data_IF_826063937856
#
_entry.id   IF_826063937856
#
_cell.length_a   1.000
_cell.length_b   1.000
_cell.length_c   1.000
_cell.angle_alpha   90.00
_cell.angle_beta   90.00
_cell.angle_gamma   90.00
#
_symmetry.space_group_name_H-M   'P 1'
#
loop_
_entity.id
_entity.type
_entity.pdbx_description
1 polymer ?
#
# COMPACT_ATOMS: atom_id res chain seq x y z
N UNK A 1 21.38 -5.48 8.24
CA UNK A 1 22.36 -4.97 7.62
C UNK A 1 22.34 -3.92 6.62
N UNK A 2 21.70 -4.82 5.31
CA UNK A 2 22.15 -4.12 3.89
C UNK A 2 20.73 -3.10 3.96
N UNK A 3 19.60 -3.42 4.11
CA UNK A 3 17.96 -2.70 4.26
C UNK A 3 18.34 -1.40 5.17
N UNK A 4 19.02 -1.11 6.46
CA UNK A 4 19.13 0.25 6.65
C UNK A 4 19.80 1.01 5.86
N UNK A 5 20.55 0.73 4.95
CA UNK A 5 21.29 1.58 3.95
C UNK A 5 20.80 2.09 2.96
N UNK A 6 19.81 1.01 2.21
CA UNK A 6 19.03 1.16 1.36
C UNK A 6 17.84 2.12 1.48
N UNK A 7 17.54 2.47 2.58
CA UNK A 7 16.35 3.19 2.93
C UNK A 7 16.63 4.66 2.96
N UNK A 8 18.27 4.92 4.31
CA UNK A 8 18.16 6.12 4.06
C UNK A 8 18.71 7.10 2.35
N UNK A 9 19.50 5.93 1.71
CA UNK A 9 20.08 6.37 0.44
C UNK A 9 18.06 7.17 -0.80
N UNK A 10 17.46 5.82 -0.45
CA UNK A 10 16.73 6.44 -0.92
C UNK A 10 15.17 7.46 -0.41
N UNK A 11 15.74 7.83 1.01
CA UNK A 11 14.40 8.95 1.41
C UNK A 11 15.59 10.37 1.16
N UNK A 12 16.43 10.10 0.75
CA UNK A 12 17.85 11.18 0.55
C UNK A 12 17.15 11.63 -0.72
N UNK A 13 17.58 10.42 -1.89
CA UNK A 13 17.15 11.09 -3.03
C UNK A 13 15.63 11.48 -3.09
N UNK A 14 14.56 11.24 -2.67
CA UNK A 14 13.11 11.48 -2.59
C UNK A 14 12.98 12.97 -2.14
N UNK A 15 13.90 13.20 -0.94
CA UNK A 15 14.28 14.59 -0.31
C UNK A 15 14.31 15.66 -1.38
N UNK A 16 15.63 15.33 -2.09
CA UNK A 16 16.10 15.85 -2.96
C UNK A 16 14.74 16.08 -4.35
N UNK A 17 14.46 15.04 -4.64
CA UNK A 17 13.75 15.11 -5.62
C UNK A 17 12.38 15.78 -5.56
N UNK A 18 11.52 16.02 -4.52
CA UNK A 18 10.36 16.51 -4.28
C UNK A 18 10.56 18.26 -3.59
N UNK A 19 11.79 18.17 -3.06
CA UNK A 19 12.30 19.38 -2.78
C UNK A 19 12.93 20.22 -4.28
N UNK A 20 13.63 20.02 -4.92
CA UNK A 20 13.39 20.24 -6.02
C UNK A 20 12.62 20.69 -7.33
N UNK A 21 11.34 19.58 -7.07
CA UNK A 21 10.11 20.00 -7.74
C UNK A 21 8.93 20.84 -6.98
N UNK A 22 9.27 21.05 -5.62
CA UNK A 22 8.27 22.15 -4.88
C UNK A 22 9.28 23.52 -5.63
N UNK A 23 10.59 23.81 -5.40
CA UNK A 23 11.01 24.50 -5.53
C UNK A 23 11.06 25.06 -7.04
N UNK A 24 10.50 24.15 -8.00
CA UNK A 24 10.67 24.73 -9.77
C UNK A 24 11.93 24.61 -10.79
N UNK A 25 13.05 24.10 -9.32
CA UNK A 25 14.15 24.49 -9.91
C UNK A 25 14.68 22.84 -11.00
N UNK A 26 13.77 21.76 -10.76
CA UNK A 26 13.65 20.61 -11.55
C UNK A 26 13.69 20.94 -13.18
N UNK A 27 15.11 20.83 -13.64
CA UNK A 27 15.16 20.93 -15.21
C UNK A 27 14.87 20.03 -15.82
N UNK A 28 13.68 19.21 -16.42
CA UNK A 28 13.14 18.49 -17.19
C UNK A 28 14.21 18.03 -18.22
N UNK A 29 14.78 16.59 -18.27
CA UNK A 29 15.29 16.19 -19.85
C UNK A 29 14.51 15.89 -21.01
N UNK A 30 13.74 16.92 -21.55
CA UNK A 30 12.67 17.14 -23.10
C UNK A 30 13.46 15.57 -23.83
N UNK A 31 13.00 14.30 -23.62
CA UNK A 31 12.71 13.58 -24.81
C UNK A 31 13.55 12.01 -24.07
N UNK A 32 13.65 11.94 -22.54
CA UNK A 32 14.13 10.77 -22.02
C UNK A 32 13.19 10.08 -21.40
N UNK A 33 12.25 8.51 -21.49
CA UNK A 33 11.77 7.68 -20.55
C UNK A 33 12.29 8.18 -19.16
N UNK A 34 13.17 8.49 -18.69
CA UNK A 34 13.33 8.85 -17.35
C UNK A 34 13.15 10.66 -17.22
N UNK A 35 12.05 10.83 -16.89
CA UNK A 35 11.58 12.21 -16.61
C UNK A 35 12.31 13.15 -15.64
N UNK A 36 13.41 12.24 -14.55
CA UNK A 36 14.44 12.75 -13.82
C UNK A 36 15.39 11.70 -13.42
N UNK A 37 16.90 11.96 -13.77
CA UNK A 37 18.04 11.00 -13.07
C UNK A 37 18.36 11.67 -12.18
N UNK A 38 18.98 10.91 -11.55
CA UNK A 38 20.20 12.04 -10.50
C UNK A 38 21.29 10.63 -10.20
N UNK A 39 22.73 10.82 -10.45
CA UNK A 39 23.42 10.40 -9.70
C UNK A 39 23.72 10.81 -8.46
N UNK A 40 24.13 10.06 -7.29
CA UNK A 40 24.22 10.36 -6.04
C UNK A 40 25.74 9.77 -5.50
N UNK A 41 27.04 10.79 -5.36
CA UNK A 41 28.19 10.29 -5.26
C UNK A 41 28.45 10.30 -3.61
N UNK A 42 29.23 9.11 -3.26
CA UNK A 42 29.39 9.15 -2.02
C UNK A 42 30.07 10.11 -1.53
N UNK A 43 31.16 10.71 -1.70
CA UNK A 43 31.50 12.07 -1.43
C UNK A 43 31.22 13.27 -2.54
N UNK A 44 30.03 13.60 -1.93
CA UNK A 44 29.74 15.06 -2.43
C UNK A 44 29.99 16.33 -1.72
N UNK A 45 30.87 16.94 -1.92
CA UNK A 45 31.29 18.56 -1.87
C UNK A 45 30.14 19.48 -0.69
N UNK A 46 29.09 19.17 -1.82
CA UNK A 46 28.22 20.03 -1.55
C UNK A 46 27.22 19.66 -0.47
N UNK A 47 26.82 18.37 -0.28
CA UNK A 47 26.00 17.97 0.63
C UNK A 47 26.55 16.42 1.47
N UNK A 48 27.07 16.89 2.63
CA UNK A 48 27.76 15.73 3.35
C UNK A 48 26.73 14.93 4.05
N UNK A 49 27.05 13.52 3.68
CA UNK A 49 25.90 12.91 4.16
C UNK A 49 26.67 10.93 4.31
N UNK A 50 25.92 10.04 4.88
CA UNK A 50 26.64 8.77 5.74
C UNK A 50 25.90 7.49 4.61
N UNK A 51 26.04 7.88 3.11
CA UNK A 51 25.77 6.36 2.56
C UNK A 51 27.09 5.57 2.18
N UNK A 52 26.30 4.49 2.15
CA UNK A 52 28.08 3.63 1.63
C UNK A 52 28.97 3.55 0.07
N UNK A 53 27.68 3.94 -0.83
CA UNK A 53 27.83 3.59 -1.95
C UNK A 53 27.83 4.40 -2.95
N UNK A 54 28.03 5.15 -4.34
CA UNK A 54 27.82 5.38 -5.01
C UNK A 54 25.98 4.98 -5.64
N UNK A 55 25.10 6.00 -5.91
CA UNK A 55 23.96 5.37 -6.62
C UNK A 55 23.16 6.27 -7.55
N UNK A 56 22.23 5.44 -8.04
CA UNK A 56 21.31 6.35 -9.11
C UNK A 56 19.95 5.95 -8.99
N UNK A 57 19.42 7.33 -8.85
CA UNK A 57 17.84 7.64 -8.75
C UNK A 57 16.92 7.77 -9.80
N UNK A 58 15.87 7.38 -10.37
CA UNK A 58 15.74 7.60 -11.81
C UNK A 58 13.83 7.73 -11.23
N UNK A 59 13.09 8.85 -11.62
CA UNK A 59 11.66 8.62 -11.30
C UNK A 59 11.46 8.42 -12.67
N UNK A 60 9.47 8.03 -12.69
CA UNK A 60 9.29 7.60 -14.15
C UNK A 60 7.98 8.78 -13.63
N UNK A 61 7.17 9.17 -15.00
CA UNK A 61 5.78 9.42 -15.38
C UNK A 61 5.46 10.55 -14.25
N UNK A 62 6.09 11.60 -13.87
CA UNK A 62 6.61 12.54 -12.91
C UNK A 62 5.15 13.57 -13.42
N UNK A 63 5.03 14.01 -14.49
CA UNK A 63 4.10 14.40 -15.11
C UNK A 63 2.82 13.56 -14.75
N UNK A 64 2.32 12.78 -15.22
CA UNK A 64 1.12 11.91 -15.09
C UNK A 64 0.92 11.85 -13.41
N UNK A 65 2.14 11.35 -12.81
CA UNK A 65 1.42 11.42 -11.06
C UNK A 65 1.31 13.01 -10.84
N UNK A 66 2.32 14.25 -10.72
CA UNK A 66 1.30 15.25 -10.70
C UNK A 66 -0.02 15.57 -11.03
N UNK A 67 -0.24 14.97 -12.05
CA UNK A 67 -1.56 15.45 -12.31
C UNK A 67 -2.48 14.65 -11.57
N UNK A 68 -2.16 13.71 -11.15
CA UNK A 68 -3.36 12.72 -10.13
C UNK A 68 -3.31 13.32 -8.76
N UNK A 69 -1.70 13.76 -8.41
CA UNK A 69 -1.61 14.67 -7.01
C UNK A 69 -2.97 15.66 -7.15
N UNK A 70 -2.69 16.48 -7.87
CA UNK A 70 -3.59 17.65 -8.33
C UNK A 70 -4.84 17.30 -8.59
N UNK A 71 -5.70 16.54 -9.44
CA UNK A 71 -6.79 16.35 -10.36
C UNK A 71 -7.40 15.19 -9.50
N UNK A 72 -7.26 14.10 -8.28
CA UNK A 72 -7.42 12.59 -8.39
C UNK A 72 -7.49 12.82 -7.12
N UNK A 73 -6.09 12.78 -6.55
CA UNK A 73 -5.94 12.59 -4.73
C UNK A 73 -5.56 13.48 -4.44
N UNK A 74 -5.98 14.77 -4.77
CA UNK A 74 -5.42 16.11 -4.10
C UNK A 74 -4.87 16.32 -2.98
N UNK A 75 -3.69 15.53 -3.06
CA UNK A 75 -2.37 16.03 -1.97
C UNK A 75 -1.37 16.95 -2.50
N UNK A 76 -1.09 18.01 -1.90
CA UNK A 76 0.03 18.65 -1.94
C UNK A 76 1.49 17.80 -1.93
N UNK A 77 2.28 18.77 -2.59
CA UNK A 77 3.77 18.24 -2.73
C UNK A 77 4.55 18.01 -0.63
N UNK A 78 4.36 19.17 -0.23
CA UNK A 78 4.72 19.34 1.06
C UNK A 78 4.20 17.67 1.90
N UNK A 79 2.93 17.80 1.86
CA UNK A 79 3.09 16.40 2.18
C UNK A 79 3.55 15.04 2.45
N UNK A 80 3.97 15.03 0.80
CA UNK A 80 4.81 13.80 0.71
C UNK A 80 6.15 14.44 1.01
N UNK A 81 6.46 15.44 1.15
CA UNK A 81 8.13 16.10 2.06
C UNK A 81 7.99 15.59 2.93
N UNK A 82 7.18 15.89 3.58
CA UNK A 82 7.16 15.61 5.20
C UNK A 82 6.97 14.13 5.57
N UNK A 83 5.73 13.88 5.06
CA UNK A 83 5.65 12.36 5.62
C UNK A 83 6.56 11.19 5.01
N UNK A 84 7.80 11.62 4.24
CA UNK A 84 8.41 10.09 3.79
C UNK A 84 9.93 10.63 4.23
N UNK A 85 10.46 12.33 4.34
CA UNK A 85 12.10 13.03 4.42
C UNK A 85 12.12 13.27 5.75
N UNK A 86 11.13 13.92 6.44
CA UNK A 86 11.06 14.24 7.55
C UNK A 86 11.65 13.19 8.87
N UNK A 87 11.05 12.19 9.16
CA UNK A 87 11.27 11.48 9.97
C UNK A 87 12.03 10.18 9.52
N UNK A 88 12.81 9.33 9.51
CA UNK A 88 13.18 7.46 9.40
C UNK A 88 12.22 7.16 9.22
N UNK A 89 12.15 6.61 7.89
CA UNK A 89 11.28 5.78 6.91
C UNK A 89 10.97 4.19 8.02
N UNK A 90 9.95 3.24 8.71
CA UNK A 90 9.68 2.30 9.53
C UNK A 90 10.17 1.05 8.06
N UNK A 91 10.67 -0.08 8.51
CA UNK A 91 10.96 -1.10 7.30
C UNK A 91 10.00 -1.87 8.02
N UNK A 92 9.52 -2.80 7.01
CA UNK A 92 8.71 -4.10 7.59
C UNK A 92 9.90 -5.58 7.06
N UNK A 93 9.79 -6.26 7.86
CA UNK A 93 9.91 -7.73 7.78
C UNK A 93 8.45 -8.36 7.39
N UNK A 94 8.19 -8.76 6.13
CA UNK A 94 7.26 -9.19 5.31
C UNK A 94 6.71 -10.64 6.04
N UNK A 95 6.01 -10.82 6.62
CA UNK A 95 5.81 -12.06 7.76
C UNK A 95 5.42 -12.96 6.35
N UNK A 96 4.94 -12.44 5.09
CA UNK A 96 4.53 -13.49 3.97
C UNK A 96 5.74 -13.67 2.60
N UNK A 97 6.14 -15.00 2.64
CA UNK A 97 6.86 -15.52 1.23
C UNK A 97 7.11 -14.50 0.22
N UNK A 98 6.80 -13.16 0.12
CA UNK A 98 7.10 -12.35 -1.21
C UNK A 98 8.24 -11.57 -0.59
N UNK A 99 9.45 -11.73 -1.28
CA UNK A 99 10.66 -11.01 -1.23
C UNK A 99 10.73 -9.55 -1.45
N UNK A 100 9.24 -8.96 -1.12
CA UNK A 100 9.02 -7.44 -1.60
C UNK A 100 9.62 -7.10 -0.33
N UNK A 101 10.19 -5.60 -0.48
CA UNK A 101 10.77 -4.89 0.76
C UNK A 101 9.26 -3.71 0.84
N UNK A 102 9.94 -3.09 1.79
CA UNK A 102 8.41 -2.39 2.33
C UNK A 102 9.40 -1.48 3.31
N UNK A 103 8.40 0.06 2.90
CA UNK A 103 8.82 0.96 3.89
C UNK A 103 7.41 1.58 4.29
N UNK A 104 7.42 2.56 5.11
CA UNK A 104 6.51 2.71 5.18
C UNK A 104 6.79 4.90 6.08
N UNK A 105 6.32 5.59 6.23
CA UNK A 105 6.15 6.88 6.33
C UNK A 105 5.86 6.72 7.99
N UNK A 106 6.83 7.52 8.94
CA UNK A 106 6.31 7.36 10.43
C UNK A 106 4.51 7.25 10.85
N UNK A 107 3.74 8.14 10.34
CA UNK A 107 2.79 8.64 10.09
C UNK A 107 1.34 7.68 9.53
N UNK A 108 2.30 6.54 9.07
CA UNK A 108 1.15 5.33 8.10
C UNK A 108 0.64 6.64 6.37
N UNK A 109 0.73 7.41 6.49
CA UNK A 109 0.47 7.83 5.50
C UNK A 109 0.61 7.05 4.14
N UNK A 110 2.03 7.03 4.04
CA UNK A 110 2.96 6.17 2.62
C UNK A 110 3.39 5.33 2.70
N UNK A 111 3.43 4.12 1.68
CA UNK A 111 3.93 2.86 1.59
C UNK A 111 5.28 2.85 0.55
N UNK A 112 6.46 2.58 0.57
CA UNK A 112 7.36 2.50 -0.96
C UNK A 112 6.79 0.76 -0.86
N UNK A 113 6.64 -0.12 -1.93
CA UNK A 113 6.51 -1.35 -2.13
C UNK A 113 7.89 -1.71 -3.62
N UNK A 114 8.53 -2.41 -2.87
CA UNK A 114 9.36 -3.37 -3.96
C UNK A 114 8.54 -3.83 -4.96
N UNK A 115 8.87 -3.69 -6.31
CA UNK A 115 8.56 -4.26 -7.39
C UNK A 115 9.42 -5.30 -7.89
N UNK A 116 8.41 -6.81 -7.77
CA UNK A 116 9.22 -7.76 -8.34
C UNK A 116 9.15 -7.97 -9.87
N UNK A 117 10.46 -8.81 -10.59
CA UNK A 117 10.63 -8.40 -12.03
C UNK A 117 9.13 -9.05 -12.70
N UNK A 118 8.24 -9.86 -12.05
CA UNK A 118 6.87 -10.00 -13.02
C UNK A 118 5.80 -8.74 -13.17
N UNK A 119 5.80 -8.22 -11.59
CA UNK A 119 5.39 -6.96 -11.93
C UNK A 119 5.78 -6.04 -12.49
N UNK A 120 6.97 -5.76 -12.34
CA UNK A 120 7.99 -4.71 -13.40
C UNK A 120 7.22 -4.97 -15.15
N UNK A 121 7.32 -6.43 -15.46
CA UNK A 121 6.96 -6.11 -16.69
C UNK A 121 5.97 -6.11 -17.38
N UNK A 122 4.64 -6.55 -16.06
CA UNK A 122 3.74 -6.52 -16.49
C UNK A 122 3.32 -4.62 -16.37
N UNK A 123 3.73 -3.30 -15.01
CA UNK A 123 3.25 -2.30 -15.25
C UNK A 123 4.01 -1.24 -16.82
N UNK A 124 4.92 -2.14 -16.72
CA UNK A 124 5.92 -0.98 -18.14
C UNK A 124 5.99 -2.20 -19.25
N UNK A 125 5.68 -3.42 -19.76
CA UNK A 125 5.65 -4.11 -20.62
C UNK A 125 3.68 -4.43 -20.85
N UNK A 126 3.80 -4.15 -22.05
CA UNK A 126 2.38 -4.54 -22.46
C UNK A 126 2.68 -6.32 -23.13
N UNK A 127 1.62 -7.38 -22.91
CA UNK A 127 1.52 -8.60 -22.87
C UNK A 127 1.95 -9.22 -24.30
N UNK A 128 3.57 -9.33 -24.16
CA UNK A 128 4.01 -9.63 -24.93
C UNK A 128 4.54 -9.31 -26.71
N UNK A 129 3.92 -8.06 -27.14
CA UNK A 129 4.02 -7.68 -28.27
C UNK A 129 5.12 -7.05 -28.74
N UNK A 130 5.98 -7.24 -29.67
CA UNK A 130 7.13 -6.66 -30.29
C UNK A 130 7.25 -5.31 -30.47
N UNK A 131 6.88 -4.28 -29.69
CA UNK A 131 7.21 -2.85 -30.57
C UNK A 131 8.68 -2.96 -30.99
N UNK A 132 8.50 -2.22 -32.28
CA UNK A 132 10.18 -1.89 -32.80
C UNK A 132 10.84 -1.03 -31.73
N UNK A 133 12.30 -1.26 -31.45
CA UNK A 133 12.69 -0.86 -31.08
C UNK A 133 13.42 0.93 -31.33
N UNK A 134 12.78 1.25 -32.50
CA UNK A 134 12.56 2.76 -33.23
C UNK A 134 11.27 3.04 -32.73
N UNK A 135 10.50 2.47 -31.99
CA UNK A 135 8.84 3.38 -31.07
C UNK A 135 9.67 3.44 -29.50
N UNK A 136 10.11 4.43 -29.26
CA UNK A 136 10.20 5.03 -28.18
C UNK A 136 8.76 5.27 -26.87
N UNK A 137 8.70 4.02 -26.54
CA UNK A 137 7.52 3.38 -25.70
C UNK A 137 7.51 2.55 -24.77
N UNK A 138 8.98 2.05 -24.19
CA UNK A 138 8.75 1.07 -23.22
C UNK A 138 8.09 0.76 -22.45
N UNK A 139 7.08 1.97 -22.19
CA UNK A 139 6.34 1.85 -20.80
C UNK A 139 4.39 2.02 -21.58
N UNK A 140 4.21 0.88 -22.30
CA UNK A 140 2.35 0.88 -22.84
C UNK A 140 1.47 -0.36 -21.71
N UNK A 141 2.75 -0.82 -20.78
CA UNK A 141 1.89 -1.93 -20.05
C UNK A 141 0.76 -1.05 -18.76
N UNK A 142 0.66 -2.10 -17.78
CA UNK A 142 -0.41 -1.40 -17.04
C UNK A 142 -0.49 -0.22 -15.92
N UNK A 143 0.90 0.49 -16.31
CA UNK A 143 0.58 1.49 -15.83
C UNK A 143 -0.04 2.67 -16.04
N UNK A 144 -0.15 2.50 -17.74
CA UNK A 144 -1.12 3.30 -18.78
C UNK A 144 -2.38 3.46 -18.51
N UNK A 145 -3.03 2.00 -17.91
CA UNK A 145 -3.91 1.55 -18.12
C UNK A 145 -4.41 2.23 -16.45
N UNK A 146 -4.30 1.97 -15.70
CA UNK A 146 -3.87 2.53 -14.21
C UNK A 146 -4.62 4.16 -14.51
N UNK A 147 -3.41 4.75 -14.99
CA UNK A 147 -3.58 6.13 -15.18
C UNK A 147 -4.68 6.88 -15.58
N UNK A 148 -5.39 5.79 -16.62
CA UNK A 148 -6.98 6.29 -17.37
C UNK A 148 -7.87 5.98 -16.48
N UNK A 149 -7.70 4.74 -15.81
CA UNK A 149 -8.79 4.19 -14.84
C UNK A 149 -9.18 5.24 -13.99
N UNK A 150 -7.86 5.93 -13.27
CA UNK A 150 -7.77 6.74 -12.18
C UNK A 150 -8.28 8.39 -12.31
N UNK A 151 -7.75 8.86 -13.65
CA UNK A 151 -8.02 10.21 -13.98
C UNK A 151 -9.16 10.39 -13.77
N UNK A 152 -10.50 9.62 -14.45
CA UNK A 152 -11.75 10.48 -14.24
C UNK A 152 -12.33 10.52 -13.18
N UNK A 153 -12.09 10.44 -12.18
CA UNK A 153 -11.92 10.88 -10.70
C UNK A 153 -13.04 10.03 -9.97
N UNK A 154 -13.79 9.15 -10.74
CA UNK A 154 -14.04 7.72 -9.90
C UNK A 154 -13.78 7.19 -8.36
N UNK A 155 -14.77 6.99 -7.81
CA UNK A 155 -14.15 6.63 -6.63
C UNK A 155 -13.57 4.98 -6.94
N UNK A 156 -12.41 4.40 -6.26
CA UNK A 156 -11.29 3.20 -6.38
C UNK A 156 -11.30 2.88 -5.27
N UNK A 157 -11.44 1.88 -4.79
CA UNK A 157 -10.48 1.00 -3.42
C UNK A 157 -9.10 0.16 -4.17
N UNK A 158 -8.80 0.66 -5.53
CA UNK A 158 -7.62 0.20 -5.99
C UNK A 158 -6.25 1.15 -4.82
N UNK A 159 -5.44 0.97 -4.79
CA UNK A 159 -3.87 1.55 -4.20
C UNK A 159 -3.98 3.05 -4.90
N UNK A 160 -3.54 4.16 -4.33
CA UNK A 160 -3.48 5.42 -4.66
C UNK A 160 -1.77 5.04 -5.15
N UNK A 161 -1.63 5.40 -6.49
CA UNK A 161 0.03 5.58 -6.97
C UNK A 161 -0.07 7.00 -6.86
N UNK A 162 1.25 6.89 -5.63
CA UNK A 162 1.80 8.79 -5.95
C UNK A 162 3.27 8.91 -7.11
N UNK A 163 4.36 7.55 -6.74
CA UNK A 163 5.37 7.66 -7.57
C UNK A 163 5.67 6.21 -8.39
N UNK A 164 6.61 6.37 -8.95
CA UNK A 164 7.41 5.33 -9.64
C UNK A 164 8.62 5.56 -9.53
N UNK A 165 9.62 5.00 -8.95
CA UNK A 165 11.09 4.84 -8.93
C UNK A 165 11.84 3.91 -9.31
N UNK A 166 12.85 4.16 -9.55
CA UNK A 166 13.93 3.07 -9.70
C UNK A 166 15.52 3.30 -8.83
N UNK A 167 15.86 2.94 -8.01
CA UNK A 167 17.16 2.91 -7.44
C UNK A 167 18.38 1.80 -7.96
N UNK A 168 19.24 2.56 -8.00
CA UNK A 168 20.07 1.29 -8.39
C UNK A 168 21.78 1.74 -7.72
N UNK A 169 22.21 0.76 -7.26
CA UNK A 169 23.75 0.93 -6.03
C UNK A 169 24.10 -0.69 -6.96
N UNK A 170 25.83 -0.48 -7.06
CA UNK A 170 26.48 -1.81 -7.29
C UNK A 170 25.64 -2.64 -8.04
N UNK A 171 25.29 -2.26 -8.99
CA UNK A 171 24.85 -3.35 -10.35
C UNK A 171 23.45 -3.81 -10.02
N UNK A 172 22.90 -3.01 -8.98
CA UNK A 172 21.58 -3.70 -8.30
C UNK A 172 20.85 -2.72 -8.72
N UNK A 173 19.25 -3.07 -9.00
CA UNK A 173 18.18 -2.12 -9.45
C UNK A 173 16.95 -2.72 -8.36
N UNK A 174 16.49 -1.74 -7.90
CA UNK A 174 15.67 -1.96 -6.94
C UNK A 174 13.83 -1.15 -7.53
N UNK A 175 12.55 -1.59 -8.12
CA UNK A 175 11.80 -0.88 -8.56
C UNK A 175 10.74 -0.76 -7.21
N UNK A 176 10.42 0.53 -7.10
CA UNK A 176 9.47 1.16 -6.45
C UNK A 176 8.61 2.17 -6.27
N UNK A 177 6.84 1.31 -5.93
CA UNK A 177 6.02 2.37 -6.25
C UNK A 177 6.08 3.10 -4.76
N UNK A 178 5.59 4.25 -4.82
CA UNK A 178 4.76 4.96 -3.47
C UNK A 178 3.42 5.03 -3.59
N UNK A 179 2.83 4.38 -2.72
CA UNK A 179 1.33 4.32 -2.55
C UNK A 179 0.51 5.09 -1.27
N UNK A 180 -0.33 5.00 -0.85
CA UNK A 180 -0.85 5.38 0.41
C UNK A 180 -1.45 4.03 1.46
N UNK A 181 -0.68 4.99 2.64
CA UNK A 181 -1.48 3.96 3.75
C UNK A 181 -3.20 3.87 3.39
N UNK A 182 -3.12 2.65 3.93
CA UNK A 182 -4.96 1.90 4.31
C UNK A 182 -5.19 2.89 5.43
N UNK A 183 -4.45 2.86 6.83
CA UNK A 183 -5.10 3.37 8.11
C UNK A 183 -3.98 4.28 8.37
N UNK A 184 -3.62 5.44 8.19
CA UNK A 184 -2.86 6.39 8.91
C UNK A 184 -3.23 6.89 10.07
N UNK A 185 -2.32 7.57 10.80
CA UNK A 185 -2.40 8.02 12.20
C UNK A 185 -3.87 8.56 12.56
N UNK A 186 -4.16 9.36 11.61
CA UNK A 186 -5.34 10.34 11.50
C UNK A 186 -6.50 9.70 11.59
N UNK A 187 -6.71 8.29 11.42
CA UNK A 187 -7.74 7.28 11.89
C UNK A 187 -7.96 6.47 13.16
N UNK A 188 -8.67 6.38 14.04
CA UNK A 188 -8.75 6.02 15.31
C UNK A 188 -8.08 4.59 15.66
N UNK A 189 -7.98 4.15 16.44
CA UNK A 189 -7.14 3.20 16.76
C UNK A 189 -8.51 1.91 16.04
N UNK A 190 -8.13 1.08 15.55
CA UNK A 190 -8.42 0.18 14.69
C UNK A 190 -8.55 -1.36 15.38
N UNK A 191 -9.98 -1.36 15.85
CA UNK A 191 -10.36 -2.42 16.80
C UNK A 191 -9.87 -3.93 15.81
N UNK A 192 -10.41 -3.68 14.89
CA UNK A 192 -10.10 -4.99 13.98
C UNK A 192 -9.67 -4.43 12.41
N UNK A 193 -8.68 -5.46 11.74
CA UNK A 193 -8.04 -5.51 11.08
C UNK A 193 -8.54 -6.70 9.88
N UNK A 194 -8.98 -6.83 8.75
CA UNK A 194 -9.08 -8.16 7.87
C UNK A 194 -8.58 -7.95 6.41
N UNK A 195 -8.13 -8.94 6.15
CA UNK A 195 -7.31 -9.41 5.03
C UNK A 195 -8.21 -10.63 4.12
N UNK A 196 -8.89 -9.60 3.12
CA UNK A 196 -9.99 -10.37 2.95
C UNK A 196 -10.05 -10.72 1.32
N UNK A 197 -10.20 -12.25 0.72
CA UNK A 197 -9.82 -12.58 -0.44
C UNK A 197 -10.67 -13.33 -1.16
N UNK A 198 -11.97 -13.75 -0.82
CA UNK A 198 -13.05 -14.52 -1.44
C UNK A 198 -12.47 -16.15 -1.46
N UNK A 199 -11.34 -16.99 -1.12
CA UNK A 199 -11.07 -17.90 -1.28
C UNK A 199 -11.31 -18.64 0.28
N UNK A 200 -11.78 -19.88 -0.05
CA UNK A 200 -11.88 -20.35 1.01
C UNK A 200 -10.58 -22.07 1.49
N UNK A 201 -10.07 -22.01 0.33
CA UNK A 201 -8.91 -23.02 0.32
C UNK A 201 -7.09 -22.61 1.29
N UNK A 202 -7.11 -23.96 1.89
CA UNK A 202 -6.08 -23.13 3.15
C UNK A 202 -5.80 -22.14 4.10
N UNK A 203 -7.09 -21.67 4.59
CA UNK A 203 -6.75 -20.38 5.96
C UNK A 203 -7.44 -20.88 6.74
N UNK A 204 -8.00 -22.12 7.21
CA UNK A 204 -8.04 -22.65 8.57
C UNK A 204 -7.55 -22.67 9.74
N UNK A 205 -7.26 -21.26 10.49
CA UNK A 205 -6.26 -21.04 11.59
C UNK A 205 -6.17 -22.04 12.52
N UNK A 206 -7.16 -23.32 12.86
CA UNK A 206 -7.77 -23.74 13.76
C UNK A 206 -6.71 -24.82 13.35
N UNK A 207 -6.55 -25.39 12.19
CA UNK A 207 -5.28 -26.35 11.91
C UNK A 207 -3.88 -26.61 12.08
N UNK A 208 -3.10 -24.93 11.97
CA UNK A 208 -2.14 -24.76 11.91
C UNK A 208 -2.10 -24.26 13.36
N UNK A 209 -2.71 -23.44 14.46
CA UNK A 209 -2.63 -23.51 15.80
C UNK A 209 -2.77 -24.57 16.33
N UNK A 210 -3.50 -25.87 15.89
CA UNK A 210 -3.48 -27.29 16.75
C UNK A 210 -2.26 -27.90 16.52
N UNK A 211 -1.50 -27.31 15.23
CA UNK A 211 -0.23 -28.40 14.64
C UNK A 211 0.70 -27.68 15.71
N UNK A 212 0.92 -26.74 15.55
CA UNK A 212 2.03 -25.52 16.55
C UNK A 212 1.64 -25.76 17.85
N UNK A 213 0.72 -26.05 18.32
CA UNK A 213 -0.01 -26.02 19.95
C UNK A 213 0.54 -27.64 20.27
N UNK A 214 0.50 -28.62 19.11
CA UNK A 214 0.97 -30.28 19.42
C UNK A 214 2.56 -29.83 19.19
N UNK A 215 2.94 -29.19 18.65
CA UNK A 215 4.82 -29.45 18.34
C UNK A 215 5.25 -28.35 19.27
N UNK A 216 5.22 -27.21 20.09
CA UNK A 216 5.36 -26.70 21.27
C UNK A 216 5.10 -26.63 22.28
N UNK A 217 4.54 -27.90 22.83
CA UNK A 217 3.96 -28.27 23.73
C UNK A 217 5.01 -29.57 24.28
N UNK A 218 5.69 -29.91 23.45
CA UNK A 218 7.24 -30.81 23.87
C UNK A 218 8.19 -29.81 23.93
N UNK A 219 8.63 -28.48 23.58
CA UNK A 219 9.65 -27.65 23.93
C UNK A 219 9.18 -26.50 24.41
N UNK A 220 9.05 -26.12 25.75
CA UNK A 220 9.26 -25.11 26.64
C UNK A 220 8.80 -25.03 27.71
N UNK A 221 9.11 -25.32 29.16
CA UNK A 221 8.75 -24.46 30.26
C UNK A 221 10.16 -23.49 30.37
N UNK A 222 9.90 -22.42 31.00
CA UNK A 222 10.62 -21.43 31.35
C UNK A 222 10.21 -19.67 30.32
N UNK A 223 9.88 -18.86 30.75
CA UNK A 223 10.81 -17.51 30.81
C UNK A 223 10.37 -16.68 29.58
N UNK A 224 9.52 -15.54 29.39
CA UNK A 224 9.68 -14.28 30.29
C UNK A 224 8.47 -12.90 29.50
N UNK A 225 8.16 -12.58 30.84
CA UNK A 225 7.51 -11.66 30.58
C UNK A 225 8.09 -10.20 29.76
N UNK A 226 7.78 -9.61 29.13
CA UNK A 226 7.88 -8.05 28.37
C UNK A 226 6.69 -7.85 27.25
N UNK A 227 6.27 -6.60 27.72
CA UNK A 227 5.91 -5.51 26.85
C UNK A 227 4.88 -5.87 25.93
N UNK A 228 3.60 -5.85 26.42
CA UNK A 228 2.43 -5.66 25.26
C UNK A 228 2.43 -4.12 24.53
N UNK A 229 3.14 -4.53 23.50
CA UNK A 229 2.38 -3.33 22.11
C UNK A 229 1.12 -4.46 21.60
N UNK A 230 0.25 -3.21 21.62
CA UNK A 230 -1.37 -3.82 21.59
C UNK A 230 -1.27 -3.74 19.82
N UNK A 231 -0.66 -4.78 19.78
CA UNK A 231 -0.29 -5.52 18.24
C UNK A 231 -2.46 -5.61 17.90
N UNK A 232 -2.95 -4.42 16.88
CA UNK A 232 -4.16 -5.17 16.46
C UNK A 232 -4.00 -6.20 15.65
N UNK A 233 -5.02 -7.21 15.94
CA UNK A 233 -5.08 -8.52 14.99
C UNK A 233 -5.60 -8.55 13.38
N UNK A 234 -4.80 -9.07 12.59
CA UNK A 234 -5.15 -9.44 11.29
C UNK A 234 -5.76 -10.62 10.99
N UNK A 235 -7.05 -10.77 10.80
CA UNK A 235 -7.72 -11.69 10.51
C UNK A 235 -7.96 -11.88 8.80
N UNK A 236 -8.02 -13.54 8.48
CA UNK A 236 -7.79 -13.47 7.15
C UNK A 236 -8.51 -14.19 6.49
N UNK A 237 -9.95 -14.39 6.89
CA UNK A 237 -11.31 -14.92 6.23
C UNK A 237 -12.31 -14.62 6.42
N UNK A 238 -13.47 -14.88 4.77
CA UNK A 238 -14.31 -14.32 4.51
C UNK A 238 -15.36 -14.97 5.59
N UNK A 239 -15.82 -16.09 6.21
CA UNK A 239 -16.80 -16.63 6.36
C UNK A 239 -17.24 -16.31 7.54
N UNK A 240 -16.94 -14.92 8.08
CA UNK A 240 -17.57 -14.09 9.44
C UNK A 240 -17.34 -13.06 9.35
N UNK A 241 -16.78 -12.40 7.81
CA UNK A 241 -17.50 -10.66 7.55
C UNK A 241 -17.97 -10.73 6.28
N UNK A 242 -19.43 -10.63 6.09
CA UNK A 242 -20.23 -10.55 4.99
C UNK A 242 -20.98 -9.26 5.13
N UNK A 243 -21.05 -8.56 3.85
CA UNK A 243 -21.83 -7.01 4.09
C UNK A 243 -23.51 -7.60 4.04
N UNK A 244 -24.27 -6.55 4.32
CA UNK A 244 -25.62 -6.61 4.34
C UNK A 244 -26.28 -5.71 4.48
N UNK A 245 -27.06 -5.24 3.03
CA UNK A 245 -27.84 -4.05 3.25
C UNK A 245 -28.85 -4.22 4.55
N UNK A 246 -29.14 -3.06 4.96
CA UNK A 246 -30.51 -3.12 6.09
C UNK A 246 -31.23 -1.71 5.71
N UNK A 247 -32.41 -2.29 5.39
CA UNK A 247 -33.33 -1.08 5.52
C UNK A 247 -34.29 -0.71 6.76
N UNK A 248 -33.70 -1.23 7.79
CA UNK A 248 -34.67 -1.07 9.30
C UNK A 248 -33.31 -1.38 10.15
N UNK A 249 -32.68 -0.40 10.76
CA UNK A 249 -31.70 -0.59 11.78
C UNK A 249 -32.06 -0.98 12.99
N UNK A 250 -33.25 -0.66 13.54
CA UNK A 250 -34.40 -0.79 14.34
C UNK A 250 -34.43 -2.11 14.95
N UNK A 251 -34.30 -3.32 14.12
CA UNK A 251 -34.93 -4.43 14.11
C UNK A 251 -34.41 -5.60 14.25
N UNK A 252 -32.58 -5.19 14.05
CA UNK A 252 -31.33 -6.11 13.84
C UNK A 252 -30.79 -6.66 14.66
N UNK A 253 -30.34 -5.46 15.94
CA UNK A 253 -29.19 -5.87 17.11
C UNK A 253 -29.97 -6.34 18.34
N UNK A 254 -28.97 -8.13 18.39
CA UNK A 254 -28.64 -7.87 19.58
C UNK A 254 -27.63 -9.16 18.73
N UNK A 255 -26.30 -8.69 18.66
CA UNK A 255 -24.98 -9.40 18.34
C UNK A 255 -25.03 -9.41 20.20
N UNK A 256 -24.33 -10.42 20.85
CA UNK A 256 -24.36 -10.36 21.91
C UNK A 256 -22.65 -9.93 22.21
N UNK A 257 -22.57 -8.92 23.30
CA UNK A 257 -21.32 -8.51 23.93
C UNK A 257 -20.01 -9.10 23.38
N UNK A 258 -20.41 -11.11 23.71
CA UNK A 258 -19.39 -11.87 23.60
C UNK A 258 -19.06 -12.46 22.36
N UNK A 259 -20.06 -12.11 21.21
CA UNK A 259 -19.91 -12.29 19.85
C UNK A 259 -18.54 -11.52 19.58
N UNK A 260 -18.86 -10.03 19.55
CA UNK A 260 -17.91 -8.94 19.32
C UNK A 260 -16.89 -8.55 19.85
N UNK A 261 -16.28 -9.55 20.91
CA UNK A 261 -15.36 -9.74 21.95
C UNK A 261 -14.51 -10.49 21.11
N UNK A 262 -14.71 -11.62 20.09
CA UNK A 262 -13.52 -12.02 19.06
C UNK A 262 -13.73 -11.82 17.43
N UNK A 263 -14.19 -10.79 17.38
CA UNK A 263 -14.12 -10.27 15.72
C UNK A 263 -15.15 -10.94 15.04
N UNK A 264 -15.68 -12.08 15.56
CA UNK A 264 -16.39 -12.79 14.63
C UNK A 264 -17.76 -12.28 14.25
N UNK A 265 -18.27 -11.93 13.16
CA UNK A 265 -19.48 -10.92 12.42
C UNK A 265 -20.79 -12.10 11.78
N UNK A 266 -20.79 -12.91 12.93
CA UNK A 266 -21.95 -14.56 12.10
C UNK A 266 -22.81 -13.69 11.37
N UNK A 267 -23.36 -12.26 11.67
CA UNK A 267 -24.67 -11.72 10.67
C UNK A 267 -24.17 -10.77 9.96
N UNK A 268 -22.76 -10.63 9.89
CA UNK A 268 -22.29 -9.59 8.75
C UNK A 268 -22.27 -8.64 9.61
N UNK A 269 -21.53 -7.18 8.56
CA UNK A 269 -21.30 -6.22 8.66
C UNK A 269 -22.48 -5.47 7.95
N UNK A 270 -23.85 -4.84 8.57
CA UNK A 270 -24.27 -4.11 8.36
C UNK A 270 -24.15 -2.87 7.89
N UNK A 271 -24.55 -2.69 6.91
CA UNK A 271 -24.54 -1.29 5.89
C UNK A 271 -26.16 -0.17 5.35
N UNK A 272 -25.92 0.76 5.43
CA UNK A 272 -26.78 1.21 5.30
C UNK A 272 -27.00 1.29 3.50
N UNK A 273 -28.57 1.33 3.02
CA UNK A 273 -28.67 1.03 1.74
C UNK A 273 -27.30 1.61 0.74
N UNK A 274 -27.70 2.90 1.11
CA UNK A 274 -26.66 3.68 0.14
C UNK A 274 -25.21 3.91 -0.04
N UNK A 275 -24.39 3.08 1.29
CA UNK A 275 -23.02 3.11 1.54
C UNK A 275 -22.90 1.57 0.86
N UNK A 276 -24.07 0.57 0.76
CA UNK A 276 -23.83 -0.62 0.38
C UNK A 276 -23.82 -0.96 -0.86
N UNK A 277 -24.16 -0.39 -1.56
CA UNK A 277 -24.69 -0.08 -3.40
C UNK A 277 -23.42 0.93 -3.93
N UNK A 278 -22.56 2.08 -3.20
CA UNK A 278 -21.76 2.90 -3.74
C UNK A 278 -20.73 2.01 -3.36
N UNK A 279 -20.33 0.73 -2.39
CA UNK A 279 -19.36 0.17 -2.15
C UNK A 279 -19.03 -0.91 -3.32
N UNK A 280 -20.36 -1.45 -3.63
CA UNK A 280 -20.34 -3.49 -4.35
C UNK A 280 -20.15 -2.10 -5.73
N UNK A 281 -20.84 -1.15 -5.92
CA UNK A 281 -20.48 -0.64 -7.11
C UNK A 281 -19.18 -0.49 -7.31
N UNK A 282 -18.44 0.09 -6.62
CA UNK A 282 -17.04 0.18 -6.85
C UNK A 282 -16.21 -0.89 -6.98
N UNK A 283 -16.51 -2.05 -5.69
CA UNK A 283 -15.58 -3.44 -5.81
C UNK A 283 -16.02 -3.77 -6.96
N UNK A 284 -16.82 -3.75 -7.82
CA UNK A 284 -17.39 -4.56 -9.23
C UNK A 284 -16.23 -4.02 -10.09
N UNK A 285 -16.21 -2.49 -10.39
CA UNK A 285 -15.43 -2.27 -11.03
C UNK A 285 -14.22 -1.96 -11.16
N UNK A 286 -13.51 -1.90 -9.71
CA UNK A 286 -12.13 -2.38 -9.82
C UNK A 286 -11.71 -3.70 -9.71
N UNK A 287 -12.67 -4.63 -9.49
CA UNK A 287 -12.56 -6.15 -9.85
C UNK A 287 -12.49 -6.65 -11.05
N UNK A 288 -13.34 -5.79 -11.89
CA UNK A 288 -12.85 -5.77 -13.39
C UNK A 288 -12.24 -5.29 -14.39
N UNK A 289 -11.52 -3.89 -13.43
CA UNK A 289 -9.94 -3.36 -14.16
C UNK A 289 -9.50 -4.63 -13.57
N UNK A 290 -9.05 -5.00 -12.36
CA UNK A 290 -7.83 -6.15 -12.17
C UNK A 290 -8.36 -7.78 -13.25
N UNK A 291 -9.05 -8.06 -13.27
CA UNK A 291 -9.71 -9.30 -14.17
C UNK A 291 -9.07 -8.80 -15.12
N UNK A 292 -9.58 -8.01 -15.98
CA UNK A 292 -8.96 -7.41 -17.58
C UNK A 292 -7.28 -7.30 -17.69
N UNK A 293 -7.02 -7.11 -16.54
CA UNK A 293 -5.32 -7.26 -16.53
C UNK A 293 -4.80 -8.77 -16.12
N UNK A 294 -5.68 -9.66 -15.57
CA UNK A 294 -4.99 -10.65 -15.39
C UNK A 294 -4.38 -10.86 -13.69
N UNK A 295 -4.71 -9.34 -13.21
CA UNK A 295 -3.87 -9.44 -11.87
C UNK A 295 -5.49 -10.37 -10.97
N UNK A 296 -4.11 -11.32 -10.70
CA UNK A 296 -5.58 -12.52 -9.39
C UNK A 296 -4.47 -12.11 -8.10
N UNK A 297 -4.97 -12.74 -6.90
CA UNK A 297 -4.43 -13.05 -5.69
C UNK A 297 -4.38 -11.46 -4.43
N UNK A 298 -5.19 -11.15 -4.87
CA UNK A 298 -5.47 -9.67 -4.21
C UNK A 298 -6.34 -9.59 -3.25
N UNK A 299 -6.27 -8.55 -1.94
CA UNK A 299 -6.89 -8.83 -1.30
C UNK A 299 -7.66 -6.90 -0.96
N UNK A 300 -8.83 -7.37 -0.11
CA UNK A 300 -9.86 -6.14 0.00
C UNK A 300 -9.35 -6.42 1.67
N UNK A 301 -7.85 -4.98 1.96
CA UNK A 301 -7.96 -4.80 3.45
C UNK A 301 -9.23 -3.62 4.05
N UNK A 302 -10.03 -4.34 5.51
CA UNK A 302 -10.82 -3.60 6.24
C UNK A 302 -10.46 -3.48 7.15
N UNK A 303 -10.79 -1.68 7.91
CA UNK A 303 -10.47 -1.84 9.13
C UNK A 303 -11.71 -1.63 9.59
N UNK A 304 -12.00 -1.61 11.05
CA UNK A 304 -13.05 -1.35 11.98
C UNK A 304 -12.67 -0.54 12.85
N UNK A 305 -13.70 0.34 13.42
CA UNK A 305 -13.32 0.85 14.21
C UNK A 305 -14.81 0.91 15.34
N UNK A 306 -15.05 0.01 16.48
CA UNK A 306 -16.06 0.54 17.13
C UNK A 306 -16.51 1.93 17.84
N UNK A 307 -17.59 2.45 17.98
CA UNK A 307 -17.93 3.17 18.50
C UNK A 307 -18.67 3.35 19.66
N UNK A 308 -18.16 3.51 21.20
CA UNK A 308 -18.81 3.30 22.30
C UNK A 308 -19.82 4.46 22.32
N UNK A 309 -20.51 4.66 21.74
CA UNK A 309 -21.90 5.00 22.02
C UNK A 309 -21.95 6.61 21.37
N UNK A 310 -20.94 7.32 21.13
CA UNK A 310 -20.67 8.43 21.05
C UNK A 310 -21.50 9.69 19.74
N UNK A 311 -20.67 8.70 18.42
CA UNK A 311 -21.02 9.91 17.16
C UNK A 311 -20.29 8.68 16.43
N UNK A 312 -21.08 8.14 15.30
CA UNK A 312 -20.76 7.39 13.97
C UNK A 312 -20.08 8.11 12.94
N UNK A 313 -18.85 8.14 12.96
CA UNK A 313 -17.96 8.87 12.17
C UNK A 313 -17.86 7.53 11.08
N UNK A 314 -18.00 7.81 9.54
CA UNK A 314 -17.32 7.36 8.67
C UNK A 314 -15.79 7.35 8.08
N UNK A 315 -15.01 6.83 8.85
CA UNK A 315 -13.93 6.76 8.01
C UNK A 315 -13.20 6.56 6.57
N UNK A 316 -14.31 6.02 5.85
CA UNK A 316 -14.10 5.24 4.47
C UNK A 316 -13.88 6.45 3.28
N UNK A 317 -14.13 7.75 3.78
CA UNK A 317 -13.98 9.11 3.31
C UNK A 317 -12.82 9.48 3.06
N UNK A 318 -11.88 9.23 4.25
CA UNK A 318 -10.85 9.71 4.42
C UNK A 318 -9.53 8.37 4.00
N UNK A 319 -9.81 7.30 3.51
CA UNK A 319 -9.27 6.22 2.95
C UNK A 319 -9.42 6.39 1.15
N UNK A 320 -10.34 6.87 0.85
CA UNK A 320 -10.62 7.15 -0.91
C UNK A 320 -10.73 7.90 -1.51
#
# INVERSE_FOLDING_TARGET
MKEIGLKTSIQLALRKYLCSLFNGSLKGVEGEEFETQRVFKKKDENFPHNYKNNFKFSMYFTKQFKLLWKNNFKIKIEELIISLTEKELKGFENPAKSNSIFFTSVNGKFFLKSVNKKELDFFLKQNGENYLESERVFFKGGIHDYFNYVKNGEKSFLPQLFAFFKFEEDKNSHYFFIQNGLFPENIPCLDFIFDLKGASYHRWKEDEDKKKGIEENKNKKNLEENEEETKVKVYKELDFVRFRESENFINFFTLTKDEIIEGKFPNGILLKSEHYKEITKNLEKDSDFLAKHKIVDYSLLLGIVKNNGEYAKDYTKFVF
#
